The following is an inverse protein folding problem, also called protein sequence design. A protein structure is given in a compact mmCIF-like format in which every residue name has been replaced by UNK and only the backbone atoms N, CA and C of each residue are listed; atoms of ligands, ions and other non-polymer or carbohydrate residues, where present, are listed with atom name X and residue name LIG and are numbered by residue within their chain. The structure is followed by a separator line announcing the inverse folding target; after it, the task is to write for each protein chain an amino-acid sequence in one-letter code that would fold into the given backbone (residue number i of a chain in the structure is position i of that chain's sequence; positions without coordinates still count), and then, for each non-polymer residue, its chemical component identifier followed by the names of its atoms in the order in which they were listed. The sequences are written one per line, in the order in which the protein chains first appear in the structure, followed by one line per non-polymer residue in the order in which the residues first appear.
data_IF_821339505102
#
_entry.id   IF_821339505102
#
_cell.length_a   1.000
_cell.length_b   1.000
_cell.length_c   1.000
_cell.angle_alpha   90.00
_cell.angle_beta   90.00
_cell.angle_gamma   90.00
#
_symmetry.space_group_name_H-M   'P 1'
#
loop_
_entity.id
_entity.type
_entity.pdbx_description
1 polymer ?
#
# COMPACT_ATOMS: atom_id res chain seq x y z
N UNK A 1 -5.87 2.41 -2.66
CA UNK A 1 -4.35 2.33 -3.08
C UNK A 1 -4.96 2.71 -4.65
N UNK A 2 -5.06 1.51 -5.42
CA UNK A 2 -5.48 2.13 -7.14
C UNK A 2 -6.21 2.99 -7.51
N UNK A 3 -7.30 3.96 -7.30
CA UNK A 3 -8.16 5.22 -7.56
C UNK A 3 -7.45 6.28 -7.03
N UNK A 4 -6.11 5.97 -6.02
CA UNK A 4 -5.51 7.07 -5.68
C UNK A 4 -4.95 7.84 -6.71
N UNK A 5 -4.09 6.93 -7.90
CA UNK A 5 -3.34 7.22 -8.90
C UNK A 5 -4.45 7.83 -10.33
N UNK A 6 -5.65 7.77 -10.19
CA UNK A 6 -6.59 7.77 -11.44
C UNK A 6 -6.55 8.94 -12.05
N UNK A 7 -6.55 9.80 -10.87
CA UNK A 7 -6.28 11.49 -11.07
C UNK A 7 -4.85 11.76 -12.00
N UNK A 8 -3.96 11.35 -11.88
CA UNK A 8 -2.55 11.35 -12.25
C UNK A 8 -2.38 10.95 -13.59
N UNK A 9 -3.10 10.45 -14.53
CA UNK A 9 -2.51 10.51 -15.71
C UNK A 9 -1.70 8.82 -15.94
N UNK A 10 -1.90 8.80 -15.17
CA UNK A 10 -1.03 7.21 -15.06
C UNK A 10 -2.05 5.71 -15.53
N UNK A 11 -1.40 4.84 -16.12
CA UNK A 11 -2.16 3.43 -16.24
C UNK A 11 -2.53 2.70 -14.91
N UNK A 12 -3.20 2.34 -14.65
CA UNK A 12 -3.62 1.51 -13.58
C UNK A 12 -4.28 0.34 -13.73
N UNK A 13 -3.46 -1.07 -13.52
CA UNK A 13 -4.16 -2.39 -13.88
C UNK A 13 -4.12 -2.96 -12.07
N UNK A 14 -5.07 -3.74 -12.22
CA UNK A 14 -5.39 -4.39 -10.61
C UNK A 14 -5.54 -5.44 -10.89
N UNK A 15 -4.71 -6.65 -9.61
CA UNK A 15 -5.24 -7.62 -9.91
C UNK A 15 -5.59 -7.99 -8.60
N UNK A 16 -6.25 -8.74 -8.53
CA UNK A 16 -6.83 -8.80 -6.94
C UNK A 16 -7.91 -10.35 -7.03
N UNK A 17 -8.78 -10.97 -5.94
CA UNK A 17 -9.73 -11.58 -5.53
C UNK A 17 -11.20 -10.77 -4.96
N UNK A 18 -12.56 -11.53 -5.86
CA UNK A 18 -13.22 -11.03 -5.03
C UNK A 18 -14.11 -12.35 -5.10
N UNK A 19 -15.30 -12.63 -4.88
CA UNK A 19 -16.68 -13.44 -4.41
C UNK A 19 -17.16 -13.27 -5.68
N UNK A 20 -17.64 -14.32 -6.19
CA UNK A 20 -19.14 -14.20 -7.33
C UNK A 20 -20.18 -13.84 -6.52
N UNK A 21 -20.51 -12.91 -6.11
CA UNK A 21 -21.24 -12.47 -5.11
C UNK A 21 -21.75 -10.89 -5.75
N UNK A 22 -23.04 -10.38 -5.33
CA UNK A 22 -23.49 -8.66 -5.30
C UNK A 22 -22.38 -7.77 -5.63
N UNK A 23 -21.48 -8.14 -4.00
CA UNK A 23 -20.24 -7.46 -3.93
C UNK A 23 -19.52 -6.98 -4.53
N UNK A 24 -18.74 -8.40 -5.38
CA UNK A 24 -17.83 -8.56 -6.73
C UNK A 24 -17.89 -8.04 -7.70
N UNK A 25 -19.07 -8.06 -8.42
CA UNK A 25 -19.86 -7.32 -9.36
C UNK A 25 -19.84 -5.98 -9.05
N UNK A 26 -20.29 -5.63 -7.84
CA UNK A 26 -20.07 -4.10 -7.43
C UNK A 26 -18.59 -3.73 -7.80
N UNK A 27 -17.60 -4.01 -7.54
CA UNK A 27 -16.24 -3.67 -6.88
C UNK A 27 -15.95 -3.67 -8.45
N UNK A 28 -16.21 -4.55 -9.58
CA UNK A 28 -15.77 -4.80 -10.86
C UNK A 28 -16.36 -3.57 -11.38
N UNK A 29 -17.74 -2.78 -11.50
CA UNK A 29 -18.58 -1.89 -11.86
C UNK A 29 -17.86 -0.48 -11.31
N UNK A 30 -17.67 -0.78 -9.85
CA UNK A 30 -16.41 0.70 -9.22
C UNK A 30 -15.10 1.05 -10.06
N UNK A 31 -14.63 -0.04 -10.16
CA UNK A 31 -13.19 0.10 -10.85
C UNK A 31 -13.25 0.59 -12.50
N UNK A 32 -14.35 -0.05 -13.07
CA UNK A 32 -14.66 0.46 -14.37
C UNK A 32 -15.14 1.87 -14.71
N UNK A 33 -15.81 1.94 -13.36
CA UNK A 33 -16.04 3.82 -13.34
C UNK A 33 -15.18 4.57 -13.77
N UNK A 34 -14.04 4.44 -13.05
CA UNK A 34 -12.79 4.86 -12.10
C UNK A 34 -11.56 4.63 -13.69
N UNK A 35 -11.95 3.94 -14.50
CA UNK A 35 -11.15 3.89 -15.63
C UNK A 35 -9.91 2.91 -15.35
N UNK A 36 -9.87 1.78 -14.60
CA UNK A 36 -9.17 1.05 -14.34
C UNK A 36 -8.97 -0.01 -14.79
N UNK A 37 -8.07 -0.50 -15.35
CA UNK A 37 -7.58 -1.62 -15.48
C UNK A 37 -7.85 -3.05 -15.09
N UNK A 38 -9.33 -3.65 -15.10
CA UNK A 38 -8.99 -4.52 -13.80
C UNK A 38 -9.58 -6.52 -14.70
N UNK A 39 -8.82 -6.50 -15.51
CA UNK A 39 -8.99 -8.15 -16.27
C UNK A 39 -7.83 -8.80 -15.20
N UNK A 40 -6.76 -8.55 -14.22
CA UNK A 40 -6.91 -9.38 -13.10
C UNK A 40 -7.55 -9.34 -11.32
N UNK A 41 -8.42 -8.51 -12.33
CA UNK A 41 -9.82 -9.32 -11.05
C UNK A 41 -10.44 -10.50 -11.14
N UNK A 42 -10.04 -11.51 -9.99
CA UNK A 42 -10.51 -12.89 -10.33
C UNK A 42 -11.48 -13.06 -9.44
N UNK A 43 -12.57 -13.95 -10.07
CA UNK A 43 -14.01 -13.93 -9.04
C UNK A 43 -13.86 -15.68 -8.66
N UNK A 44 -14.02 -15.76 -7.26
CA UNK A 44 -13.84 -17.16 -6.44
C UNK A 44 -15.19 -16.87 -5.47
N UNK A 45 -15.40 -18.38 -6.01
CA UNK A 45 -16.74 -19.04 -5.34
C UNK A 45 -16.69 -18.97 -4.19
N UNK A 46 -15.80 -19.50 -3.59
CA UNK A 46 -15.31 -20.58 -2.15
C UNK A 46 -15.44 -19.43 -1.13
N UNK A 47 -15.08 -18.22 -1.41
CA UNK A 47 -15.01 -16.90 -0.66
C UNK A 47 -15.90 -15.48 -0.79
N UNK A 48 -16.71 -14.83 0.54
CA UNK A 48 -17.15 -13.78 -0.21
C UNK A 48 -15.80 -12.60 -0.64
N UNK A 49 -16.61 -11.44 -1.12
CA UNK A 49 -15.98 -10.41 -1.09
C UNK A 49 -16.04 -9.51 0.39
N UNK A 50 -14.57 -9.63 0.55
CA UNK A 50 -14.44 -8.29 1.56
C UNK A 50 -14.89 -7.12 1.36
N UNK A 51 -15.58 -6.69 2.22
CA UNK A 51 -16.84 -5.85 2.50
C UNK A 51 -16.42 -5.48 4.04
N UNK A 52 -16.48 -4.42 4.09
CA UNK A 52 -16.71 -3.49 5.43
C UNK A 52 -17.85 -2.01 5.42
N UNK A 53 -18.63 -3.14 6.22
CA UNK A 53 -20.19 -2.23 6.42
C UNK A 53 -19.70 -1.12 7.62
N UNK A 54 -20.05 -0.26 7.38
CA UNK A 54 -20.37 1.35 8.77
C UNK A 54 -21.37 1.65 8.63
N UNK A 55 -22.20 1.26 9.86
CA UNK A 55 -23.34 2.00 10.11
C UNK A 55 -23.52 3.36 11.30
N UNK A 56 -24.08 4.38 10.89
CA UNK A 56 -23.78 5.52 11.05
C UNK A 56 -25.34 6.21 11.70
N UNK A 57 -25.51 7.16 12.89
CA UNK A 57 -26.21 7.80 13.13
C UNK A 57 -25.75 9.41 13.45
N UNK A 58 -26.32 10.31 13.17
CA UNK A 58 -25.78 11.37 13.82
C UNK A 58 -24.11 11.66 13.43
N UNK A 59 -23.97 11.16 12.43
CA UNK A 59 -22.13 11.79 12.35
C UNK A 59 -21.41 10.57 13.56
N UNK A 60 -21.77 9.62 14.16
CA UNK A 60 -21.18 8.53 15.24
C UNK A 60 -21.21 7.57 14.72
N UNK A 61 -20.21 6.53 14.49
CA UNK A 61 -20.31 4.93 14.10
C UNK A 61 -20.99 4.35 15.02
N UNK A 62 -22.01 3.69 15.04
CA UNK A 62 -22.46 2.91 15.68
C UNK A 62 -22.36 1.14 15.63
N UNK A 63 -22.12 0.95 14.56
CA UNK A 63 -21.16 -0.62 14.31
C UNK A 63 -20.33 -0.56 13.04
N UNK A 64 -19.47 -1.75 13.39
CA UNK A 64 -19.38 -1.73 11.99
C UNK A 64 -19.19 -4.18 11.57
N UNK A 65 -19.97 -3.86 10.81
CA UNK A 65 -20.08 -5.68 10.11
C UNK A 65 -19.21 -5.61 8.92
N UNK A 66 -18.03 -6.70 9.40
CA UNK A 66 -17.02 -7.22 8.33
C UNK A 66 -17.44 -8.58 7.98
N UNK A 67 -17.52 -8.93 6.30
CA UNK A 67 -17.44 -9.56 6.38
C UNK A 67 -16.50 -10.45 5.10
N UNK A 68 -15.65 -10.79 5.50
CA UNK A 68 -13.93 -11.57 5.04
C UNK A 68 -13.84 -12.69 5.49
N UNK A 69 -13.45 -13.12 4.82
CA UNK A 69 -11.57 -14.47 4.40
C UNK A 69 -10.66 -14.29 5.05
N UNK A 70 -10.10 -14.80 5.77
CA UNK A 70 -8.91 -14.43 5.86
C UNK A 70 -7.73 -15.64 5.18
N UNK A 71 -8.32 -16.75 5.18
CA UNK A 71 -8.02 -18.47 4.64
C UNK A 71 -6.80 -17.41 2.95
N UNK A 72 -6.11 -18.74 2.79
CA UNK A 72 -5.42 -18.54 1.41
C UNK A 72 -6.59 -18.52 0.42
N UNK A 73 -6.50 -17.63 -0.38
CA UNK A 73 -6.84 -17.94 -2.16
C UNK A 73 -7.24 -19.56 -2.71
N UNK A 74 -8.25 -20.07 -3.26
CA UNK A 74 -7.98 -21.63 -3.66
C UNK A 74 -6.77 -21.64 -4.82
N UNK A 75 -6.47 -22.74 -4.76
CA UNK A 75 -4.81 -22.88 -5.98
C UNK A 75 -5.69 -22.40 -7.60
N UNK A 76 -7.17 -22.54 -7.90
CA UNK A 76 -7.23 -22.46 -9.08
C UNK A 76 -7.88 -20.63 -9.31
N UNK A 77 -7.61 -19.66 -8.32
CA UNK A 77 -7.39 -18.83 -8.03
C UNK A 77 -6.44 -18.35 -7.63
N UNK A 78 -5.39 -18.32 -7.24
CA UNK A 78 -4.09 -18.89 -7.12
C UNK A 78 -3.07 -18.74 -8.49
N UNK A 79 -3.23 -19.51 -9.26
CA UNK A 79 -2.85 -20.28 -10.63
C UNK A 79 -2.89 -19.17 -11.55
N UNK A 80 -4.30 -18.62 -11.91
CA UNK A 80 -4.76 -17.59 -12.47
C UNK A 80 -3.99 -16.25 -12.40
N UNK A 81 -3.98 -15.54 -10.88
CA UNK A 81 -3.41 -14.56 -10.14
C UNK A 81 -1.97 -14.48 -10.65
N UNK A 82 -1.09 -15.75 -10.18
CA UNK A 82 0.36 -16.27 -11.10
C UNK A 82 0.71 -16.11 -12.20
N UNK A 83 -0.45 -16.78 -13.26
CA UNK A 83 -0.29 -16.02 -14.89
C UNK A 83 -0.48 -14.88 -15.04
N UNK A 84 -1.52 -14.57 -14.30
CA UNK A 84 -1.65 -12.86 -14.79
C UNK A 84 -0.79 -11.68 -14.29
N UNK A 85 0.15 -11.75 -13.42
CA UNK A 85 0.85 -11.20 -12.99
C UNK A 85 2.15 -11.52 -13.40
N UNK A 86 2.96 -12.80 -14.11
CA UNK A 86 3.77 -13.14 -14.74
C UNK A 86 4.01 -12.24 -15.81
N UNK A 87 2.55 -12.21 -16.94
CA UNK A 87 2.36 -11.29 -17.91
C UNK A 87 2.18 -10.36 -17.75
N UNK A 88 1.86 -9.10 -16.44
CA UNK A 88 1.63 -8.07 -16.48
C UNK A 88 2.93 -7.06 -16.01
N UNK A 89 3.42 -7.79 -14.81
CA UNK A 89 4.23 -6.70 -14.99
C UNK A 89 5.55 -6.62 -15.53
N UNK A 90 6.13 -7.39 -16.59
CA UNK A 90 7.07 -6.70 -17.63
C UNK A 90 6.51 -5.41 -18.02
N UNK A 91 5.25 -5.34 -17.96
CA UNK A 91 4.85 -3.84 -19.10
C UNK A 91 4.74 -2.54 -17.69
N UNK A 92 4.96 -3.08 -16.24
CA UNK A 92 4.49 -1.96 -15.74
C UNK A 92 5.87 -0.85 -14.88
N UNK A 93 5.73 0.59 -14.89
CA UNK A 93 7.02 1.16 -14.14
C UNK A 93 7.02 0.75 -12.61
N UNK A 94 5.78 0.41 -12.28
CA UNK A 94 5.87 -0.21 -10.35
C UNK A 94 5.17 -1.52 -10.23
N UNK A 95 5.41 -2.12 -9.37
CA UNK A 95 4.32 -2.66 -8.54
C UNK A 95 4.66 -2.67 -7.16
N UNK A 96 2.92 -2.47 -6.58
CA UNK A 96 2.19 -1.83 -5.75
C UNK A 96 1.57 -3.17 -4.96
N UNK A 97 2.10 -3.73 -4.33
CA UNK A 97 1.67 -5.00 -3.32
C UNK A 97 0.59 -4.11 -1.68
N UNK A 98 -0.56 -4.23 -2.08
CA UNK A 98 -1.27 -3.93 -0.89
C UNK A 98 -1.65 -5.00 -0.05
N UNK A 99 -1.52 -5.27 1.19
CA UNK A 99 -0.99 -6.75 1.82
C UNK A 99 -2.37 -5.85 3.31
N UNK A 100 -3.08 -6.76 3.30
CA UNK A 100 -4.47 -6.89 3.94
C UNK A 100 -4.50 -7.91 5.21
N UNK A 101 -4.11 -9.42 5.03
CA UNK A 101 -3.83 -10.35 5.26
C UNK A 101 -5.48 -11.04 5.44
N UNK A 102 -5.57 -11.15 3.62
CA UNK A 102 -6.94 -11.39 3.59
C UNK A 102 -6.92 -13.01 2.49
N UNK A 103 -5.63 -13.19 2.81
CA UNK A 103 -5.00 -14.65 2.14
C UNK A 103 -4.93 -14.99 0.46
N UNK A 104 -4.86 -13.08 0.06
CA UNK A 104 -4.39 -13.08 -1.49
C UNK A 104 -2.98 -13.03 -2.01
N UNK A 105 -2.15 -12.32 -1.08
CA UNK A 105 -0.70 -12.19 -1.59
C UNK A 105 -0.24 -13.95 -0.36
N UNK A 106 -0.78 -15.25 -1.45
CA UNK A 106 0.00 -16.30 -0.89
C UNK A 106 1.66 -16.15 -0.99
N UNK A 107 2.41 -17.32 -0.27
CA UNK A 107 3.41 -17.49 -0.85
C UNK A 107 4.03 -17.63 -1.96
N UNK A 108 3.03 -18.55 -2.98
CA UNK A 108 3.06 -18.22 -4.45
C UNK A 108 3.16 -16.95 -5.55
N UNK A 109 2.00 -16.58 -4.98
CA UNK A 109 1.85 -15.16 -5.23
C UNK A 109 2.76 -14.26 -5.10
N UNK A 110 3.09 -14.15 -4.01
CA UNK A 110 4.60 -13.35 -3.63
C UNK A 110 6.06 -13.61 -4.28
N UNK A 111 5.92 -14.99 -4.71
CA UNK A 111 7.08 -15.74 -5.11
C UNK A 111 6.89 -15.15 -6.59
N UNK A 112 5.91 -15.31 -7.29
CA UNK A 112 5.50 -14.49 -8.90
C UNK A 112 6.42 -13.12 -8.81
N UNK A 113 5.25 -12.30 -7.75
CA UNK A 113 5.52 -11.24 -7.93
C UNK A 113 6.99 -11.04 -8.05
N UNK A 114 8.25 -11.16 -6.64
CA UNK A 114 8.97 -10.59 -6.77
C UNK A 114 10.44 -11.50 -8.15
N UNK A 115 9.67 -12.34 -8.09
CA UNK A 115 10.47 -13.42 -9.35
C UNK A 115 10.75 -12.46 -10.31
N UNK A 116 9.18 -12.33 -10.91
CA UNK A 116 9.06 -11.60 -12.05
C UNK A 116 9.74 -9.99 -12.25
N UNK A 117 9.58 -9.56 -11.19
CA UNK A 117 9.87 -8.05 -10.95
C UNK A 117 11.05 -8.06 -10.92
N UNK A 118 12.06 -9.11 -9.87
CA UNK A 118 13.22 -8.64 -10.00
C UNK A 118 13.96 -8.80 -11.76
N UNK A 119 13.48 -10.14 -12.16
CA UNK A 119 13.81 -10.70 -13.87
C UNK A 119 13.96 -9.41 -14.79
N UNK A 120 12.86 -8.81 -14.53
CA UNK A 120 12.33 -7.60 -15.61
C UNK A 120 12.57 -5.90 -14.93
N UNK A 121 13.22 -6.24 -14.13
CA UNK A 121 14.28 -4.88 -13.18
C UNK A 121 12.60 -3.95 -12.82
N UNK A 122 11.97 -4.68 -12.48
CA UNK A 122 10.55 -3.87 -11.85
C UNK A 122 10.93 -3.33 -10.84
N UNK A 123 10.21 -2.23 -10.23
CA UNK A 123 10.83 -1.94 -8.34
C UNK A 123 9.23 -2.44 -7.86
N UNK A 124 9.27 -2.87 -6.53
CA UNK A 124 8.01 -3.83 -6.07
C UNK A 124 8.03 -2.94 -4.84
N UNK A 125 6.85 -1.82 -4.54
CA UNK A 125 6.57 -1.72 -3.14
C UNK A 125 5.00 -2.36 -2.23
N UNK A 126 5.98 -2.51 -0.97
CA UNK A 126 4.65 -3.22 -0.01
C UNK A 126 4.38 -3.11 1.16
N UNK A 127 3.36 -2.57 1.34
CA UNK A 127 2.57 -2.46 2.75
C UNK A 127 2.05 -3.87 3.10
N UNK A 128 2.88 -4.00 4.31
CA UNK A 128 3.06 -5.17 5.25
C UNK A 128 2.25 -5.42 5.69
N UNK A 129 1.68 -6.44 5.99
CA UNK A 129 0.89 -6.93 7.41
C UNK A 129 1.12 -7.86 7.93
N UNK A 130 2.09 -9.06 7.45
CA UNK A 130 2.55 -10.06 8.23
C UNK A 130 3.40 -9.66 9.16
N UNK A 131 3.57 -10.29 10.42
CA UNK A 131 4.72 -10.10 11.54
C UNK A 131 6.00 -10.08 11.23
N UNK A 132 6.63 -10.91 10.37
CA UNK A 132 7.99 -11.13 9.91
C UNK A 132 7.68 -10.33 8.37
N UNK A 133 8.37 -9.44 8.42
CA UNK A 133 8.64 -8.64 6.97
C UNK A 133 9.73 -9.87 6.34
N UNK A 134 10.69 -10.26 7.21
CA UNK A 134 11.44 -11.12 6.00
C UNK A 134 10.75 -12.21 4.77
N UNK A 135 9.25 -12.40 5.33
CA UNK A 135 8.19 -13.02 4.19
C UNK A 135 7.75 -12.03 2.81
N UNK A 136 7.98 -10.47 2.93
CA UNK A 136 8.48 -9.68 1.50
C UNK A 136 9.93 -9.72 1.06
N UNK A 137 10.52 -10.58 1.43
CA UNK A 137 12.27 -10.53 0.21
C UNK A 137 11.80 -10.56 -0.89
N UNK A 138 12.34 -9.61 -1.09
CA UNK A 138 12.19 -9.43 -3.00
C UNK A 138 12.00 -8.05 -3.50
N UNK A 139 11.09 -7.26 -2.21
CA UNK A 139 10.66 -5.62 -2.28
C UNK A 139 11.73 -5.01 -2.48
N UNK A 140 11.29 -4.26 -3.36
CA UNK A 140 12.37 -2.64 -2.87
C UNK A 140 11.83 -2.21 -1.84
N UNK A 141 10.97 -1.69 -1.58
CA UNK A 141 10.79 -0.67 -0.80
C UNK A 141 9.76 -1.44 0.28
N UNK A 142 9.40 -1.48 1.46
CA UNK A 142 8.64 -2.10 2.34
C UNK A 142 8.15 -0.73 3.21
N UNK A 143 6.86 -0.10 3.42
CA UNK A 143 6.41 0.61 3.89
C UNK A 143 5.20 0.16 5.14
N UNK A 144 6.31 -0.62 6.49
CA UNK A 144 5.49 -0.52 7.59
C UNK A 144 4.72 0.92 8.33
N UNK A 145 3.83 0.55 9.22
CA UNK A 145 3.53 1.47 10.52
C UNK A 145 4.58 1.17 11.60
N UNK A 146 3.82 1.99 13.15
CA UNK A 146 4.99 1.82 13.80
C UNK A 146 4.17 0.30 14.53
N UNK A 147 3.22 -0.02 14.17
CA UNK A 147 2.77 -0.51 14.99
C UNK A 147 3.38 -2.31 14.49
N UNK A 148 3.61 -2.13 12.85
CA UNK A 148 4.24 -3.57 12.24
C UNK A 148 5.45 -3.75 12.73
N UNK A 149 6.13 -2.37 12.67
CA UNK A 149 7.46 -2.52 12.93
C UNK A 149 7.85 -2.54 14.63
N UNK A 150 7.12 -2.60 14.82
CA UNK A 150 6.94 -2.91 17.04
C UNK A 150 6.91 -4.48 16.89
N UNK A 151 6.03 -5.23 16.39
CA UNK A 151 5.56 -6.68 16.18
C UNK A 151 6.86 -7.23 15.34
N UNK A 152 7.30 -6.64 14.07
CA UNK A 152 8.46 -7.38 13.77
C UNK A 152 9.74 -7.27 14.53
N UNK A 153 10.45 -6.24 15.16
CA UNK A 153 11.20 -5.96 15.74
C UNK A 153 11.44 -7.13 16.94
N UNK A 154 9.83 -7.85 17.54
CA UNK A 154 10.25 -8.12 18.87
C UNK A 154 11.23 -8.14 19.49
N UNK A 155 11.28 -6.78 19.88
CA UNK A 155 11.88 -5.64 21.42
C UNK A 155 11.14 -4.85 21.62
N UNK A 156 10.85 -4.38 22.64
CA UNK A 156 10.35 -3.10 22.90
C UNK A 156 11.61 -2.34 22.36
N UNK A 157 10.68 -0.74 21.78
CA UNK A 157 11.05 0.28 21.08
C UNK A 157 10.81 1.79 21.95
N UNK A 158 11.08 2.07 22.91
CA UNK A 158 11.26 2.77 23.73
C UNK A 158 11.73 4.41 23.89
N UNK A 159 12.55 3.96 22.89
CA UNK A 159 13.62 5.06 22.63
C UNK A 159 13.90 5.45 21.05
N UNK A 160 13.88 6.60 20.50
CA UNK A 160 14.84 7.15 19.63
C UNK A 160 15.52 6.24 18.81
N UNK A 161 16.68 5.94 19.25
CA UNK A 161 17.58 5.02 19.33
C UNK A 161 17.36 3.83 19.07
N UNK A 162 16.21 3.11 19.85
CA UNK A 162 15.71 1.75 19.71
C UNK A 162 15.33 1.66 18.64
N UNK A 163 14.37 2.74 18.15
CA UNK A 163 13.97 3.41 17.04
C UNK A 163 14.44 3.02 15.71
N UNK A 164 15.61 3.32 15.89
CA UNK A 164 16.55 3.66 14.86
C UNK A 164 16.82 2.27 14.26
N UNK A 165 17.54 1.39 15.35
CA UNK A 165 18.71 0.32 15.68
C UNK A 165 17.31 -0.61 15.05
N UNK A 166 16.07 -0.56 14.98
CA UNK A 166 15.26 -1.63 15.36
C UNK A 166 14.88 -1.47 12.71
N UNK A 167 14.69 -0.40 13.02
CA UNK A 167 14.04 -0.11 11.79
C UNK A 167 15.57 -0.54 10.87
N UNK A 168 17.15 0.07 10.89
CA UNK A 168 18.00 -0.75 10.41
C UNK A 168 18.34 -1.87 9.98
N UNK A 169 17.87 -2.62 11.56
CA UNK A 169 18.03 -4.35 11.77
C UNK A 169 16.72 -4.53 10.48
N UNK A 170 15.46 -4.68 10.86
CA UNK A 170 14.30 -4.80 9.89
C UNK A 170 14.34 -4.97 8.30
N UNK A 171 14.95 -3.57 8.08
CA UNK A 171 15.58 -3.25 6.67
C UNK A 171 16.76 -4.11 5.79
N UNK A 172 17.49 -4.44 6.78
CA UNK A 172 18.89 -5.47 6.64
C UNK A 172 18.00 -6.82 6.42
N UNK A 173 17.26 -6.75 7.23
CA UNK A 173 16.71 -8.80 7.32
C UNK A 173 15.73 -9.27 6.36
N UNK A 174 14.86 -7.62 5.89
CA UNK A 174 13.89 -7.87 5.17
C UNK A 174 14.45 -8.11 3.55
N UNK A 175 15.77 -7.30 3.51
CA UNK A 175 16.49 -6.91 2.30
C UNK A 175 16.27 -6.15 0.98
N UNK A 176 15.35 -5.46 1.48
CA UNK A 176 14.99 -4.35 1.01
C UNK A 176 15.76 -2.98 0.90
N UNK A 177 15.38 -2.08 -0.41
CA UNK A 177 16.00 -0.85 -0.41
C UNK A 177 16.24 0.14 0.62
N UNK A 178 14.98 -0.06 0.56
CA UNK A 178 14.05 1.13 1.60
C UNK A 178 13.25 0.85 2.56
N UNK A 179 13.45 0.87 3.97
CA UNK A 179 12.03 0.92 4.63
C UNK A 179 11.76 2.10 5.02
N UNK A 180 10.30 2.46 4.82
CA UNK A 180 9.51 3.65 4.94
C UNK A 180 8.76 3.56 6.05
N UNK A 181 9.17 3.80 7.45
CA UNK A 181 7.88 3.74 8.63
C UNK A 181 7.09 4.77 8.60
N UNK A 182 5.77 4.84 8.46
CA UNK A 182 4.90 6.40 8.95
C UNK A 182 4.77 5.82 10.49
N UNK A 183 4.40 7.18 10.72
CA UNK A 183 4.61 7.31 12.50
C UNK A 183 3.44 8.06 12.89
N UNK A 184 2.39 7.95 12.23
CA UNK A 184 1.20 9.01 12.69
C UNK A 184 1.32 10.39 11.99
N UNK A 185 1.37 11.23 13.40
CA UNK A 185 1.64 12.47 13.30
C UNK A 185 3.38 12.82 13.23
N UNK A 186 4.33 12.07 13.42
CA UNK A 186 5.37 12.06 13.24
C UNK A 186 6.25 11.94 12.38
N UNK A 187 7.42 12.28 11.89
CA UNK A 187 7.96 12.72 10.87
C UNK A 187 8.53 11.04 10.13
N UNK A 188 8.06 10.95 8.97
CA UNK A 188 7.84 9.21 8.23
C UNK A 188 9.75 9.10 8.48
N UNK A 189 9.84 8.36 8.89
CA UNK A 189 10.91 7.83 8.59
C UNK A 189 11.45 6.86 8.09
N UNK A 190 12.68 7.06 6.78
CA UNK A 190 13.00 6.47 5.85
C UNK A 190 14.65 6.52 5.92
N UNK A 191 14.70 4.86 6.00
CA UNK A 191 16.11 3.98 6.17
C UNK A 191 16.77 3.27 4.78
N UNK A 192 17.62 3.79 4.64
CA UNK A 192 18.99 3.45 3.51
C UNK A 192 19.96 2.28 3.85
N UNK A 193 20.51 1.83 3.20
CA UNK A 193 21.75 1.03 3.29
C UNK A 193 23.07 2.10 3.55
N UNK A 194 23.58 2.22 4.76
CA UNK A 194 25.00 2.83 5.09
C UNK A 194 24.62 4.58 4.93
N UNK A 195 23.26 4.89 5.09
CA UNK A 195 22.95 6.06 5.61
C UNK A 195 22.37 6.62 6.94
N UNK A 196 22.37 7.73 7.16
CA UNK A 196 21.78 8.18 8.44
C UNK A 196 20.15 8.41 7.88
N UNK A 197 19.27 8.25 8.93
CA UNK A 197 18.07 8.13 8.70
C UNK A 197 17.25 9.44 8.42
N UNK A 198 16.22 9.37 7.29
CA UNK A 198 16.08 10.61 6.92
C UNK A 198 14.71 10.78 7.90
N UNK A 199 14.41 12.05 8.19
CA UNK A 199 13.34 11.96 8.85
C UNK A 199 12.12 13.22 7.76
N UNK A 200 10.96 12.71 6.99
CA UNK A 200 10.70 13.53 6.56
C UNK A 200 9.25 13.81 7.23
N UNK A 201 8.58 15.47 7.27
CA UNK A 201 8.07 15.77 8.12
C UNK A 201 6.19 15.56 7.23
N UNK A 202 5.30 15.36 8.40
CA UNK A 202 3.96 15.17 7.80
C UNK A 202 3.17 16.55 8.04
N UNK A 203 2.28 16.78 6.81
CA UNK A 203 2.22 17.80 6.68
C UNK A 203 0.58 17.98 7.00
N UNK A 204 -0.33 17.11 8.41
CA UNK A 204 -0.87 17.07 8.52
C UNK A 204 -1.34 18.48 9.68
N UNK A 205 -2.25 19.62 9.66
CA UNK A 205 -2.49 20.59 10.08
C UNK A 205 -4.15 20.48 10.93
N UNK A 206 -4.86 19.62 10.35
CA UNK A 206 -6.44 19.12 10.64
C UNK A 206 -6.66 18.07 10.47
N UNK A 207 -7.07 17.08 11.41
CA UNK A 207 -7.44 15.46 11.23
C UNK A 207 -9.05 15.10 11.08
N UNK A 208 -9.66 15.21 10.28
CA UNK A 208 -11.03 14.25 10.24
C UNK A 208 -11.10 13.06 9.99
N UNK A 209 -10.46 12.37 9.60
CA UNK A 209 -10.44 10.96 9.38
C UNK A 209 -9.19 10.64 8.41
N UNK A 210 -8.60 9.68 9.08
CA UNK A 210 -7.27 8.85 9.18
C UNK A 210 -7.55 7.88 8.28
N UNK A 211 -9.02 7.29 7.90
CA UNK A 211 -9.20 6.44 6.95
C UNK A 211 -8.91 6.36 5.26
N UNK A 212 -7.49 5.51 5.02
CA UNK A 212 -7.51 5.84 3.60
C UNK A 212 -5.73 6.41 3.24
N UNK A 213 -5.47 7.21 4.55
CA UNK A 213 -3.94 7.39 4.49
C UNK A 213 -2.80 7.25 4.40
N UNK A 214 -2.80 5.39 4.83
CA UNK A 214 -2.02 4.55 4.34
C UNK A 214 -1.92 4.27 3.01
N UNK A 215 -3.36 4.01 2.64
CA UNK A 215 -3.62 3.57 1.08
C UNK A 215 -3.44 5.09 0.11
N UNK A 216 -3.22 6.29 0.72
CA UNK A 216 -2.80 7.15 -0.25
C UNK A 216 -1.22 7.27 -0.02
N UNK A 217 -0.36 7.07 0.82
CA UNK A 217 1.02 7.07 1.32
C UNK A 217 1.54 5.75 0.15
N UNK A 218 0.82 4.95 0.20
CA UNK A 218 1.21 4.10 -0.72
C UNK A 218 1.44 4.02 -2.57
N UNK A 219 0.36 4.88 -2.61
CA UNK A 219 0.08 5.18 -3.91
C UNK A 219 0.99 6.18 -4.80
N UNK A 220 1.13 6.90 -3.53
CA UNK A 220 2.18 8.06 -3.88
C UNK A 220 4.14 7.70 -3.84
N UNK A 221 3.68 7.22 -2.80
CA UNK A 221 5.23 6.33 -3.08
C UNK A 221 5.52 5.86 -3.99
N UNK A 222 4.32 4.73 -4.76
CA UNK A 222 4.58 4.00 -5.92
C UNK A 222 4.69 4.99 -7.11
N UNK A 223 3.84 6.45 -6.88
CA UNK A 223 3.86 7.27 -8.15
C UNK A 223 5.40 8.07 -8.24
N UNK A 224 5.78 8.14 -7.12
CA UNK A 224 7.38 8.56 -6.97
C UNK A 224 8.44 7.56 -7.65
N UNK A 225 8.18 6.38 -7.12
CA UNK A 225 9.19 5.38 -7.61
C UNK A 225 9.19 5.42 -8.60
N UNK A 226 7.98 5.21 -9.92
CA UNK A 226 7.36 5.49 -11.18
C UNK A 226 8.24 6.26 -11.72
N UNK A 227 7.84 7.61 -11.01
CA UNK A 227 8.99 9.25 -11.63
C UNK A 227 10.20 8.89 -11.34
N UNK A 228 10.61 8.07 -10.78
CA UNK A 228 12.13 7.60 -11.07
C UNK A 228 12.76 9.04 -9.82
N UNK A 229 12.05 9.63 -8.70
CA UNK A 229 12.73 10.28 -8.07
C UNK A 229 13.11 9.71 -6.88
N UNK A 230 13.56 10.22 -5.97
CA UNK A 230 14.74 9.84 -5.05
C UNK A 230 13.45 8.99 -3.84
N UNK A 231 14.02 8.04 -2.87
CA UNK A 231 12.82 7.75 -2.18
C UNK A 231 12.37 8.92 -1.13
N UNK A 232 13.11 9.78 -0.77
CA UNK A 232 12.93 10.77 0.35
C UNK A 232 11.95 11.58 -0.23
N UNK A 233 12.00 12.33 -1.89
CA UNK A 233 11.16 12.76 -2.49
C UNK A 233 9.81 12.54 -2.55
N UNK A 234 10.27 11.15 -2.68
CA UNK A 234 8.77 9.89 -3.13
C UNK A 234 8.24 9.85 -1.65
N UNK A 235 8.77 9.63 -0.82
CA UNK A 235 7.74 10.31 0.76
C UNK A 235 7.41 11.40 1.24
N UNK A 236 7.82 12.45 0.80
CA UNK A 236 7.76 13.79 0.56
C UNK A 236 6.32 14.11 -0.15
N UNK A 237 6.16 13.30 -1.31
CA UNK A 237 4.90 13.51 -2.03
C UNK A 237 4.11 12.95 -1.56
N UNK A 238 4.38 11.65 -1.19
CA UNK A 238 2.97 10.91 0.07
C UNK A 238 2.52 11.65 1.29
N UNK A 239 3.44 12.30 1.61
CA UNK A 239 2.89 12.73 3.60
C UNK A 239 2.24 13.87 2.92
N UNK A 240 2.13 14.84 1.57
CA UNK A 240 1.55 15.82 1.38
C UNK A 240 0.32 15.38 0.57
N UNK A 241 0.20 13.98 -0.10
CA UNK A 241 -0.82 13.55 -0.43
C UNK A 241 -2.29 13.17 0.74
N UNK A 242 -1.38 12.18 1.31
CA UNK A 242 -1.65 12.21 2.87
C UNK A 242 -2.56 13.02 3.89
N UNK A 243 -1.55 14.12 3.81
CA UNK A 243 -2.00 15.04 4.79
C UNK A 243 -3.39 15.75 3.96
N UNK A 244 -3.48 15.74 3.09
CA UNK A 244 -4.42 16.28 2.45
C UNK A 244 -5.85 15.26 2.21
N UNK A 245 -5.38 13.77 2.12
CA UNK A 245 -7.01 13.11 2.39
C UNK A 245 -7.10 12.99 4.19
N UNK A 246 -5.94 12.93 5.05
CA UNK A 246 -6.75 13.03 5.97
C UNK A 246 -7.76 14.38 6.68
N UNK A 247 -7.50 15.12 5.86
CA UNK A 247 -8.71 16.69 6.38
C UNK A 247 -10.42 16.20 5.60
N UNK A 248 -10.48 15.32 5.00
CA UNK A 248 -11.33 15.14 4.49
C UNK A 248 -12.27 13.52 4.77
N UNK A 249 -13.63 13.61 4.72
CA UNK A 249 -14.17 12.37 5.18
C UNK A 249 -14.54 11.48 4.76
N UNK A 250 -13.85 10.24 4.97
CA UNK A 250 -14.43 8.86 4.53
C UNK A 250 -13.06 8.56 3.75
N UNK A 251 -12.95 8.20 2.83
CA UNK A 251 -11.73 7.19 1.57
C UNK A 251 -11.63 7.86 0.26
N UNK A 252 -11.41 9.41 0.90
CA UNK A 252 -11.38 10.10 -0.32
C UNK A 252 -9.67 10.33 -1.32
N UNK A 253 -10.19 10.67 -2.32
CA UNK A 253 -8.92 10.61 -3.25
C UNK A 253 -7.88 12.39 -3.24
N UNK A 254 -6.60 12.44 -3.77
CA UNK A 254 -6.27 13.72 -4.13
C UNK A 254 -6.47 14.18 -5.30
N UNK A 255 -6.89 15.27 -5.68
CA UNK A 255 -7.03 15.78 -7.01
C UNK A 255 -5.61 16.46 -7.33
N UNK A 256 -5.46 16.44 -9.01
CA UNK A 256 -4.18 16.75 -8.93
C UNK A 256 -3.47 18.72 -8.60
N UNK A 257 -5.07 19.38 -8.49
CA UNK A 257 -4.74 20.74 -8.56
C UNK A 257 -4.64 21.29 -7.01
N UNK A 258 -5.37 20.08 -6.20
CA UNK A 258 -4.81 20.08 -4.61
C UNK A 258 -3.63 19.66 -4.46
N UNK A 259 -3.38 19.10 -4.73
CA UNK A 259 -1.69 17.97 -4.85
C UNK A 259 -1.21 19.43 -5.31
N UNK A 260 -0.98 19.84 -6.20
CA UNK A 260 0.17 21.19 -6.55
C UNK A 260 0.13 22.33 -5.59
N UNK A 261 -1.52 22.55 -5.05
CA UNK A 261 -1.46 23.84 -4.34
C UNK A 261 -0.71 23.60 -3.15
N UNK A 262 -0.41 22.19 -2.63
CA UNK A 262 -0.15 22.14 -1.40
C UNK A 262 2.07 21.35 -1.76
N UNK A 263 2.52 21.83 -2.84
CA UNK A 263 3.89 21.64 -3.37
C UNK A 263 4.42 23.35 -3.10
N UNK A 264 5.76 22.87 -2.71
CA UNK A 264 6.50 23.98 -2.33
C UNK A 264 6.80 24.45 -4.08
N UNK A 265 6.99 25.76 -3.63
CA UNK A 265 6.64 26.94 -5.16
C UNK A 265 8.32 26.58 -5.54
N UNK A 266 9.08 25.66 -5.21
CA UNK A 266 10.65 25.34 -5.82
C UNK A 266 10.94 23.92 -7.11
N UNK A 267 9.64 23.10 -6.77
CA UNK A 267 9.51 21.75 -7.15
C UNK A 267 8.65 21.63 -8.13
#
# INVERSE_FOLDING_TARGET
VARNLTPFGVEVHICAVVGADANGRRARALLRAEKIRATGVISDRSRPTTTKTRITAERQQILRLDREETAAISTESEQRMAAWLARSIPHADVVLMSDYAKGVLTARVRETVFGTARRHAIPVLVDPKLPDLRAYRGATVLKPNMREVEAASKRPIESQKDFERAGRHLRQASGCDALIVTRGPLPTAVFLAGKEVAYVPTMAREVFDVSGAGDTMLAFLGLGMAAGVSYVEATELANIAAGIVVGKVGTARVERAELLAHMPSDR
#
